data_IF_279328037041
#
_entry.id   IF_279328037041
#
_cell.length_a   1.000
_cell.length_b   1.000
_cell.length_c   1.000
_cell.angle_alpha   90.00
_cell.angle_beta   90.00
_cell.angle_gamma   90.00
#
_symmetry.space_group_name_H-M   'P 1'
#
loop_
_entity.id
_entity.type
_entity.pdbx_description
1 polymer ?
#
# COMPACT_ATOMS: atom_id res chain seq x y z
N UNK A 1 -2.42 15.11 24.58
CA UNK A 1 -1.75 14.27 23.21
C UNK A 1 -0.47 14.84 22.70
N UNK A 2 0.52 13.78 23.31
CA UNK A 2 1.65 14.44 22.29
C UNK A 2 1.49 14.38 19.93
N UNK A 3 1.09 15.52 20.32
CA UNK A 3 1.30 15.40 18.47
C UNK A 3 2.69 15.08 18.24
N UNK A 4 2.48 13.67 17.80
CA UNK A 4 4.14 13.01 16.95
C UNK A 4 4.21 14.29 15.44
N UNK A 5 5.38 14.90 15.89
CA UNK A 5 5.56 15.46 14.21
C UNK A 5 6.31 14.85 13.59
N UNK A 6 6.03 13.27 13.42
CA UNK A 6 6.92 12.31 12.90
C UNK A 6 6.18 11.74 11.62
N UNK A 7 6.45 12.47 10.64
CA UNK A 7 6.58 11.83 9.27
C UNK A 7 6.42 10.54 9.25
N UNK A 8 5.53 9.40 10.16
CA UNK A 8 5.70 7.88 9.69
C UNK A 8 4.32 7.55 9.21
N UNK A 9 4.94 7.26 7.73
CA UNK A 9 4.48 6.70 6.54
C UNK A 9 3.42 5.81 7.17
N UNK A 10 2.27 5.52 6.34
CA UNK A 10 1.17 4.69 6.36
C UNK A 10 2.04 3.43 5.62
N UNK A 11 2.49 2.66 6.48
CA UNK A 11 2.61 1.23 6.23
C UNK A 11 1.61 -0.02 5.46
N UNK A 12 1.33 -0.84 4.83
CA UNK A 12 0.74 -1.67 4.15
C UNK A 12 1.73 -2.66 4.22
N UNK A 13 1.08 -3.74 4.69
CA UNK A 13 1.60 -5.14 4.28
C UNK A 13 1.12 -5.91 3.48
N UNK A 14 1.55 -6.26 2.00
CA UNK A 14 0.83 -7.18 1.33
C UNK A 14 1.04 -8.74 1.15
N UNK A 15 0.21 -9.63 1.68
CA UNK A 15 0.72 -10.68 1.95
C UNK A 15 0.10 -11.68 0.37
N UNK A 16 0.99 -12.06 -0.19
CA UNK A 16 0.48 -13.11 -1.32
C UNK A 16 0.49 -14.36 -1.19
N UNK A 17 -0.40 -14.81 -2.09
CA UNK A 17 -0.63 -16.52 -2.19
C UNK A 17 0.63 -16.93 -2.05
N UNK A 18 0.93 -18.32 -1.56
CA UNK A 18 1.97 -19.21 -1.41
C UNK A 18 2.94 -19.45 -2.74
N UNK A 19 2.14 -19.19 -3.99
CA UNK A 19 2.62 -19.64 -5.12
C UNK A 19 3.34 -18.37 -5.71
N UNK A 20 3.17 -16.80 -5.18
CA UNK A 20 4.13 -15.74 -5.50
C UNK A 20 5.21 -15.31 -4.83
N UNK A 21 5.81 -14.72 -4.98
CA UNK A 21 6.90 -14.25 -4.36
C UNK A 21 7.10 -12.91 -4.01
N UNK A 22 7.23 -11.77 -3.12
CA UNK A 22 7.45 -10.69 -3.43
C UNK A 22 8.25 -10.57 -4.00
N UNK A 23 9.57 -10.82 -3.70
CA UNK A 23 10.20 -10.46 -4.89
C UNK A 23 9.90 -10.13 -6.45
N UNK A 24 8.61 -10.86 -6.80
CA UNK A 24 8.53 -11.14 -8.49
C UNK A 24 7.92 -9.79 -8.43
N UNK A 25 6.91 -8.80 -7.36
CA UNK A 25 6.84 -7.45 -7.72
C UNK A 25 7.60 -6.19 -8.12
N UNK A 26 7.25 -5.68 -8.95
CA UNK A 26 7.66 -4.29 -9.15
C UNK A 26 6.86 -3.43 -8.20
N UNK A 27 7.92 -3.21 -7.51
CA UNK A 27 8.02 -1.99 -5.75
C UNK A 27 7.18 -0.77 -6.70
N UNK A 28 7.64 -0.24 -7.87
CA UNK A 28 7.57 1.31 -8.21
C UNK A 28 6.14 1.05 -8.89
N UNK A 29 5.79 0.37 -9.39
CA UNK A 29 4.32 0.13 -10.29
C UNK A 29 3.23 0.26 -8.89
N UNK A 30 3.70 0.00 -7.45
CA UNK A 30 2.24 -0.01 -6.57
C UNK A 30 1.67 1.49 -6.14
N UNK A 31 0.31 1.47 -6.40
CA UNK A 31 0.03 2.53 -5.71
C UNK A 31 -1.28 2.36 -4.86
N UNK A 32 -1.49 3.24 -4.16
CA UNK A 32 -2.84 3.21 -3.61
C UNK A 32 -4.06 4.33 -4.10
N UNK A 33 -5.12 4.28 -4.54
CA UNK A 33 -6.15 4.30 -4.56
C UNK A 33 -7.09 5.05 -3.52
N UNK A 34 -7.10 6.44 -3.25
CA UNK A 34 -7.70 7.18 -1.92
C UNK A 34 -8.79 8.27 -2.68
N UNK A 35 -10.23 7.76 -2.99
CA UNK A 35 -11.03 9.00 -2.99
C UNK A 35 -10.68 9.67 -4.41
N UNK A 36 -10.32 8.55 -5.24
CA UNK A 36 -9.93 9.03 -6.66
C UNK A 36 -8.77 10.20 -6.64
N UNK A 37 -7.70 9.95 -6.17
CA UNK A 37 -6.39 10.68 -5.55
C UNK A 37 -5.35 9.12 -5.97
N UNK A 38 -4.70 9.08 -6.57
CA UNK A 38 -3.79 8.18 -6.86
C UNK A 38 -2.48 8.73 -5.85
N UNK A 39 -1.73 7.54 -5.45
CA UNK A 39 -0.58 7.92 -4.48
C UNK A 39 0.23 6.87 -4.70
N UNK A 40 1.46 7.34 -5.19
CA UNK A 40 2.35 6.16 -5.30
C UNK A 40 3.60 5.69 -3.83
N UNK A 41 3.71 4.53 -3.71
CA UNK A 41 4.75 3.60 -3.10
C UNK A 41 5.85 4.08 -3.19
N UNK A 42 6.41 4.67 -2.06
CA UNK A 42 8.10 4.99 -1.79
C UNK A 42 9.04 3.98 -2.08
N UNK A 43 9.77 4.04 -2.84
CA UNK A 43 10.69 3.17 -3.22
C UNK A 43 11.59 1.96 -2.63
N UNK A 44 11.07 2.01 -1.67
CA UNK A 44 12.11 1.07 -0.42
C UNK A 44 10.75 0.34 -0.09
N UNK A 45 10.17 -0.22 -1.15
CA UNK A 45 9.41 -1.72 -0.73
C UNK A 45 10.12 -2.87 0.10
N UNK A 46 10.00 -3.20 1.45
CA UNK A 46 10.92 -4.51 1.76
C UNK A 46 10.23 -5.76 1.90
N UNK A 47 10.81 -7.02 1.09
CA UNK A 47 10.72 -8.16 1.13
C UNK A 47 10.92 -8.42 2.38
N UNK A 48 9.96 -8.89 3.70
CA UNK A 48 10.15 -9.67 4.77
C UNK A 48 11.11 -11.15 4.97
N UNK A 49 12.14 -10.73 4.90
CA UNK A 49 13.14 -11.95 5.08
C UNK A 49 12.97 -13.09 5.26
N UNK A 50 12.18 -13.15 6.53
CA UNK A 50 11.01 -14.37 7.43
C UNK A 50 10.31 -14.80 6.33
N UNK A 51 9.19 -14.12 5.59
CA UNK A 51 8.17 -14.52 4.56
C UNK A 51 8.48 -14.24 2.98
N UNK A 52 8.93 -14.84 2.28
CA UNK A 52 9.24 -14.70 0.84
C UNK A 52 7.67 -13.87 0.31
N UNK A 53 7.01 -14.28 0.80
CA UNK A 53 5.71 -14.25 0.29
C UNK A 53 4.97 -12.90 0.53
N UNK A 54 5.67 -12.06 1.54
CA UNK A 54 4.94 -10.92 2.23
C UNK A 54 5.81 -9.29 1.70
N UNK A 55 5.22 -8.88 1.68
CA UNK A 55 6.03 -7.14 1.04
C UNK A 55 5.05 -6.45 1.47
N UNK A 56 6.19 -5.37 2.12
CA UNK A 56 5.57 -3.95 3.17
C UNK A 56 6.23 -3.04 2.64
N UNK A 57 5.15 -2.21 1.91
CA UNK A 57 5.46 -0.76 0.94
C UNK A 57 4.70 0.46 1.96
N UNK A 58 5.18 1.30 1.78
CA UNK A 58 5.01 2.79 2.65
C UNK A 58 4.91 3.47 1.58
N UNK A 59 3.82 4.41 2.11
CA UNK A 59 3.23 5.67 1.28
C UNK A 59 3.07 7.04 2.07
N UNK A 60 3.61 8.08 1.47
CA UNK A 60 3.31 9.41 2.08
C UNK A 60 2.27 9.51 2.96
N UNK A 61 2.47 9.93 4.00
CA UNK A 61 1.49 10.16 5.22
C UNK A 61 0.80 11.45 4.65
N UNK A 62 1.31 12.31 4.31
CA UNK A 62 0.70 13.73 3.80
C UNK A 62 -0.26 13.62 2.92
N UNK A 63 0.38 12.78 1.54
CA UNK A 63 -0.77 12.79 0.68
C UNK A 63 -2.04 11.54 1.03
N UNK A 64 -1.42 10.87 1.62
CA UNK A 64 -2.97 10.09 2.42
C UNK A 64 -3.86 10.29 3.58
N UNK A 65 -3.29 11.84 4.08
CA UNK A 65 -4.00 12.35 4.72
C UNK A 65 -5.00 13.17 4.35
N UNK A 66 -4.36 13.96 3.18
CA UNK A 66 -4.84 14.82 2.14
C UNK A 66 -5.57 14.32 1.63
N UNK A 67 -5.99 12.65 0.79
CA UNK A 67 -6.94 12.13 0.26
C UNK A 67 -7.85 11.77 1.24
N UNK A 68 -7.67 11.45 2.33
CA UNK A 68 -8.65 11.62 3.41
C UNK A 68 -9.65 12.79 3.92
N UNK A 69 -9.34 13.98 3.87
CA UNK A 69 -9.14 15.25 4.66
C UNK A 69 -10.54 15.37 4.15
N UNK A 70 -11.68 15.62 5.27
CA UNK A 70 -12.83 15.87 5.26
C UNK A 70 -14.29 14.27 4.96
N UNK A 71 -13.31 13.40 4.82
CA UNK A 71 -13.92 11.84 4.38
C UNK A 71 -14.05 11.23 6.07
N UNK A 72 -15.36 10.54 6.19
CA UNK A 72 -15.79 9.88 6.95
C UNK A 72 -16.48 8.18 6.89
N UNK A 73 -16.34 7.58 7.02
CA UNK A 73 -16.66 6.62 6.66
C UNK A 73 -15.81 4.94 5.89
N UNK A 74 -16.36 4.35 5.36
CA UNK A 74 -15.31 2.70 4.29
C UNK A 74 -14.88 3.32 3.35
N UNK A 75 -13.65 2.97 3.03
CA UNK A 75 -12.78 3.54 2.09
C UNK A 75 -12.19 2.43 1.30
N UNK A 76 -12.44 2.21 0.25
CA UNK A 76 -11.94 1.47 -0.62
C UNK A 76 -10.58 0.95 -1.29
N UNK A 77 -9.58 0.53 -0.60
CA UNK A 77 -8.56 0.35 -1.24
C UNK A 77 -8.29 -0.79 -2.24
N UNK A 78 -8.02 0.23 -3.50
CA UNK A 78 -7.43 -1.18 -4.54
C UNK A 78 -6.05 -1.13 -4.64
N UNK A 79 -5.40 -1.93 -4.79
CA UNK A 79 -4.26 -2.33 -5.11
C UNK A 79 -3.94 -3.01 -6.27
N UNK A 80 -2.96 -2.84 -7.50
CA UNK A 80 -3.04 -3.43 -8.75
C UNK A 80 -1.52 -3.36 -8.71
N UNK A 81 -1.65 -5.05 -8.69
CA UNK A 81 0.23 -5.55 -8.66
C UNK A 81 0.44 -6.23 -10.30
N UNK A 82 1.55 -5.84 -10.60
CA UNK A 82 2.47 -6.61 -11.40
C UNK A 82 3.61 -7.46 -11.50
N UNK A 83 3.30 -8.92 -11.67
CA UNK A 83 4.46 -9.75 -11.15
C UNK A 83 5.31 -9.50 -12.92
N UNK A 84 6.99 -10.13 -12.58
CA UNK A 84 7.58 -9.59 -13.61
C UNK A 84 7.46 -10.53 -15.08
N UNK A 85 6.57 -11.77 -14.80
CA UNK A 85 6.17 -12.15 -16.45
C UNK A 85 5.02 -11.54 -17.42
N UNK A 86 4.55 -10.58 -16.10
CA UNK A 86 3.37 -9.16 -16.47
C UNK A 86 2.31 -10.25 -16.75
N UNK A 87 1.78 -11.12 -16.04
CA UNK A 87 0.68 -10.97 -15.05
C UNK A 87 0.43 -9.72 -14.12
N UNK A 88 -1.06 -9.63 -14.26
CA UNK A 88 -1.66 -8.64 -13.23
C UNK A 88 -2.63 -9.22 -12.19
N UNK A 89 -2.62 -8.73 -11.25
CA UNK A 89 -3.81 -8.71 -9.65
C UNK A 89 -3.84 -7.66 -9.63
N UNK A 90 -5.06 -7.64 -9.44
CA UNK A 90 -6.28 -6.96 -8.36
C UNK A 90 -6.86 -7.09 -6.73
N UNK A 91 -6.60 -6.42 -6.00
CA UNK A 91 -7.03 -6.67 -4.72
C UNK A 91 -7.85 -5.81 -4.14
N UNK A 92 -8.78 -5.47 -3.28
CA UNK A 92 -9.73 -4.81 -2.27
C UNK A 92 -9.14 -5.06 -1.21
N UNK A 93 -9.46 -4.13 -0.64
CA UNK A 93 -9.13 -3.75 0.76
C UNK A 93 -10.10 -2.61 1.14
N UNK A 94 -11.14 -2.63 2.80
CA UNK A 94 -11.59 -1.71 3.29
C UNK A 94 -10.71 -0.93 4.43
N UNK A 95 -10.64 -0.01 4.62
CA UNK A 95 -10.58 1.37 5.67
C UNK A 95 -11.50 1.72 5.65
N UNK A 96 -12.08 1.73 7.61
CA UNK A 96 -12.83 2.65 8.06
C UNK A 96 -12.27 3.56 8.93
N UNK A 97 -12.36 4.55 8.62
CA UNK A 97 -12.05 6.03 9.71
C UNK A 97 -13.20 6.34 10.22
N UNK A 98 -12.89 6.45 11.49
CA UNK A 98 -14.07 7.15 12.75
C UNK A 98 -13.39 8.33 12.95
#
# INVERSE_FOLDING_TARGET
MKQTNGNIPLTVNIELDKEYKAADINSATIKMLVNGKIIFAESHSWVNGEKTNQLMVKFDRQQVSEALKGYNGTIQINSSEFLLDGESFTEKAELTLK
#
